data_IF_422810834878
#
_entry.id   IF_422810834878
#
_cell.length_a   1.000
_cell.length_b   1.000
_cell.length_c   1.000
_cell.angle_alpha   90.00
_cell.angle_beta   90.00
_cell.angle_gamma   90.00
#
_symmetry.space_group_name_H-M   'P 1'
#
loop_
_entity.id
_entity.type
_entity.pdbx_description
1 polymer ?
#
# COMPACT_ATOMS: atom_id res chain seq x y z
N UNK A 1 -7.14 19.53 4.48
CA UNK A 1 -8.09 19.72 4.53
C UNK A 1 -7.60 21.35 3.05
N UNK A 2 -6.71 22.32 4.07
CA UNK A 2 -6.34 23.47 3.70
C UNK A 2 -5.75 23.16 2.50
N UNK A 3 -4.96 22.32 1.63
CA UNK A 3 -4.21 21.77 0.62
C UNK A 3 -5.14 20.46 0.19
N UNK A 4 -6.28 20.88 -0.68
CA UNK A 4 -7.03 19.57 -1.76
C UNK A 4 -6.03 18.99 -2.47
N UNK A 5 -4.68 19.72 -3.06
CA UNK A 5 -3.77 19.00 -3.57
C UNK A 5 -3.13 17.97 -3.11
N UNK A 6 -2.94 17.84 -2.13
CA UNK A 6 -2.02 16.65 -1.31
C UNK A 6 -2.93 15.13 -1.49
N UNK A 7 -4.26 15.33 -2.10
CA UNK A 7 -4.99 13.44 -1.94
C UNK A 7 -3.85 13.21 -3.08
N UNK A 8 -3.42 13.60 -4.15
CA UNK A 8 -3.09 13.11 -5.02
C UNK A 8 -1.69 12.25 -4.74
N UNK A 9 -0.68 12.56 -3.53
CA UNK A 9 0.50 12.07 -2.86
C UNK A 9 -0.03 11.32 -1.49
N UNK A 10 -1.37 11.30 -1.30
CA UNK A 10 -1.85 10.68 -0.03
C UNK A 10 -2.26 9.74 -0.21
N UNK A 11 -3.00 9.31 -1.51
CA UNK A 11 -3.43 7.85 -1.96
C UNK A 11 -2.18 6.59 -2.08
N UNK A 12 -1.29 7.62 -3.06
CA UNK A 12 -0.13 6.07 -3.19
C UNK A 12 0.55 6.35 -1.99
N UNK A 13 0.53 6.80 -1.08
CA UNK A 13 1.47 6.82 -0.05
C UNK A 13 0.42 6.27 1.54
N UNK A 14 -1.14 6.20 1.38
CA UNK A 14 -1.65 5.51 1.65
C UNK A 14 -1.38 3.45 1.33
N UNK A 15 -1.43 3.73 0.27
CA UNK A 15 -0.96 2.15 -0.14
C UNK A 15 -0.28 1.28 -0.26
N UNK A 16 0.77 2.85 -0.07
CA UNK A 16 2.35 2.23 -0.15
C UNK A 16 2.66 2.10 1.38
N UNK A 17 1.96 2.80 2.71
CA UNK A 17 2.51 2.41 4.18
C UNK A 17 1.63 1.51 4.46
N UNK A 18 0.26 1.43 4.11
CA UNK A 18 -0.83 0.05 4.41
C UNK A 18 -0.57 -1.48 3.60
N UNK A 19 0.22 -1.48 2.52
CA UNK A 19 0.45 -2.60 1.89
C UNK A 19 -0.97 -3.50 2.05
N UNK A 20 -1.48 -3.81 1.16
CA UNK A 20 -2.90 -4.79 1.36
C UNK A 20 -2.02 -6.26 1.78
N UNK A 21 -1.26 -6.57 0.58
CA UNK A 21 -1.31 -7.75 0.44
C UNK A 21 0.72 -7.88 0.68
N UNK A 22 1.01 -8.31 1.66
CA UNK A 22 1.93 -8.72 1.92
C UNK A 22 3.27 -9.39 0.88
N UNK A 23 2.83 -10.19 0.08
CA UNK A 23 3.94 -10.61 -0.72
C UNK A 23 3.34 -11.22 -1.89
N UNK A 24 3.62 -11.29 -3.00
CA UNK A 24 3.72 -12.60 -4.23
C UNK A 24 4.73 -13.35 -4.33
N UNK A 25 3.94 -14.51 -5.04
CA UNK A 25 5.34 -15.77 -5.04
C UNK A 25 5.25 -15.64 -6.57
N UNK A 26 5.87 -16.45 -6.96
CA UNK A 26 6.87 -16.59 -8.53
C UNK A 26 7.36 -18.10 -8.69
N UNK A 27 7.44 -18.50 -9.40
CA UNK A 27 8.18 -20.08 -9.75
C UNK A 27 9.35 -19.41 -11.03
N UNK A 28 10.93 -20.01 -10.50
CA UNK A 28 11.78 -20.07 -11.54
C UNK A 28 11.43 -20.81 -12.42
N UNK A 29 11.49 -20.51 -13.86
CA UNK A 29 11.37 -20.77 -14.93
C UNK A 29 12.46 -21.37 -15.79
N UNK A 30 13.92 -20.91 -15.02
CA UNK A 30 15.49 -21.57 -15.20
C UNK A 30 15.59 -21.22 -14.02
N UNK A 31 17.10 -22.51 -14.08
CA UNK A 31 18.64 -21.83 -13.49
C UNK A 31 18.56 -20.19 -13.35
N UNK A 32 19.12 -19.61 -12.77
CA UNK A 32 19.60 -18.25 -12.29
C UNK A 32 20.55 -17.63 -11.46
N UNK A 33 21.52 -16.98 -11.28
CA UNK A 33 21.93 -16.40 -10.43
C UNK A 33 21.67 -14.90 -10.45
N UNK A 34 21.80 -14.73 -9.32
CA UNK A 34 20.93 -13.34 -8.57
C UNK A 34 21.23 -13.15 -7.66
N UNK A 35 22.48 -11.84 -7.55
CA UNK A 35 23.17 -11.26 -6.21
C UNK A 35 23.78 -12.43 -5.84
N UNK A 36 24.89 -13.20 -6.67
CA UNK A 36 25.50 -13.94 -6.86
C UNK A 36 24.60 -15.43 -5.29
N UNK A 37 23.60 -15.41 -5.39
CA UNK A 37 22.60 -16.77 -5.30
C UNK A 37 22.23 -17.71 -6.50
N UNK A 38 22.19 -18.76 -6.12
CA UNK A 38 21.66 -19.51 -7.12
C UNK A 38 20.29 -20.11 -6.88
N UNK A 39 19.32 -19.82 -7.85
CA UNK A 39 18.08 -19.96 -8.09
C UNK A 39 18.04 -21.00 -9.17
N UNK A 40 17.30 -22.25 -8.43
CA UNK A 40 16.99 -23.32 -9.51
C UNK A 40 15.63 -22.93 -10.04
N UNK A 41 15.35 -24.06 -11.33
CA UNK A 41 14.07 -24.36 -12.09
C UNK A 41 13.25 -24.85 -10.86
N UNK A 42 12.07 -24.26 -10.65
CA UNK A 42 11.11 -24.30 -10.24
C UNK A 42 11.08 -24.04 -8.70
N UNK A 43 11.89 -23.64 -8.67
CA UNK A 43 12.24 -22.59 -7.09
C UNK A 43 11.36 -21.55 -6.64
N UNK A 44 10.40 -21.60 -5.61
CA UNK A 44 9.60 -20.57 -5.61
C UNK A 44 10.15 -18.99 -4.91
N UNK A 45 10.06 -18.17 -5.68
CA UNK A 45 10.36 -16.94 -4.94
C UNK A 45 8.96 -15.92 -4.64
N UNK A 46 9.93 -15.48 -3.57
CA UNK A 46 8.35 -15.03 -2.91
C UNK A 46 8.95 -13.56 -2.73
N UNK A 47 8.25 -12.52 -3.27
CA UNK A 47 8.74 -10.98 -3.10
C UNK A 47 8.11 -10.31 -2.10
N UNK A 48 8.67 -9.89 -0.73
CA UNK A 48 7.64 -9.33 0.21
C UNK A 48 7.88 -7.76 -0.08
N UNK A 49 6.47 -7.56 -0.17
CA UNK A 49 5.96 -5.96 -0.88
C UNK A 49 5.92 -5.01 0.52
N UNK A 50 5.70 -5.96 1.45
CA UNK A 50 6.12 -5.13 2.50
C UNK A 50 7.36 -4.54 2.94
N UNK A 51 8.28 -5.37 2.83
CA UNK A 51 9.73 -5.07 3.12
C UNK A 51 10.03 -4.25 1.89
N UNK A 52 9.85 -4.40 0.51
CA UNK A 52 10.37 -3.42 -0.25
C UNK A 52 9.40 -2.19 0.02
N UNK A 53 8.60 -2.55 0.57
CA UNK A 53 7.51 -0.71 0.86
C UNK A 53 8.36 0.32 2.09
N UNK A 54 9.04 -0.80 2.68
CA UNK A 54 10.19 0.29 3.89
C UNK A 54 11.29 0.05 3.54
N UNK A 55 11.92 -0.53 2.02
CA UNK A 55 13.26 0.00 1.93
C UNK A 55 13.93 1.13 2.10
N UNK A 56 15.01 1.45 3.07
CA UNK A 56 15.29 2.75 3.18
C UNK A 56 16.29 3.35 2.52
N UNK A 57 16.79 2.41 1.24
CA UNK A 57 17.92 2.18 0.13
C UNK A 57 17.41 2.88 -1.09
N UNK A 58 15.92 3.04 -1.09
CA UNK A 58 15.20 3.33 -2.16
C UNK A 58 13.42 4.62 -1.67
N UNK A 59 13.37 4.57 -0.30
CA UNK A 59 12.21 5.16 0.28
C UNK A 59 12.69 6.40 1.64
N UNK A 60 13.33 6.86 1.42
CA UNK A 60 13.66 8.28 2.51
C UNK A 60 12.25 8.02 3.80
N UNK A 61 12.97 7.67 4.97
CA UNK A 61 12.16 7.56 5.93
C UNK A 61 11.10 6.68 5.95
N UNK A 62 11.14 5.60 5.34
CA UNK A 62 9.84 4.40 5.40
C UNK A 62 9.17 4.32 5.84
N UNK A 63 9.64 4.23 7.62
CA UNK A 63 8.43 4.24 8.38
C UNK A 63 7.80 5.52 9.09
N UNK A 64 7.73 6.22 8.17
CA UNK A 64 7.12 7.36 8.33
C UNK A 64 5.85 7.81 7.24
N UNK A 65 4.94 7.92 7.72
CA UNK A 65 3.51 8.45 7.20
C UNK A 65 3.81 9.76 6.58
N UNK A 66 4.09 10.18 5.22
CA UNK A 66 4.19 11.58 4.46
C UNK A 66 3.21 11.63 3.71
N UNK A 67 2.41 12.70 3.88
CA UNK A 67 1.50 12.73 3.12
C UNK A 67 1.58 13.43 1.26
N UNK A 68 2.77 13.94 1.75
CA UNK A 68 3.18 14.87 0.73
C UNK A 68 4.34 14.25 -0.02
N UNK A 69 4.66 12.83 0.39
CA UNK A 69 5.81 12.10 0.10
C UNK A 69 5.98 12.06 -1.42
N UNK A 70 7.19 12.76 -2.03
CA UNK A 70 7.93 13.03 -3.14
C UNK A 70 7.85 11.20 -3.33
N UNK A 71 7.11 10.96 -5.51
CA UNK A 71 7.38 9.77 -5.54
C UNK A 71 6.98 8.54 -4.99
N UNK A 72 5.71 8.81 -4.08
CA UNK A 72 4.91 8.32 -3.13
C UNK A 72 4.25 7.19 -4.14
N UNK A 73 4.23 7.16 -5.75
CA UNK A 73 3.54 5.91 -6.72
C UNK A 73 4.71 5.07 -6.97
N UNK A 74 5.93 5.24 -6.64
CA UNK A 74 7.09 4.03 -6.69
C UNK A 74 7.17 3.24 -5.18
N UNK A 75 5.90 2.95 -4.89
CA UNK A 75 5.98 1.56 -4.28
C UNK A 75 5.03 0.34 -4.71
N UNK A 76 5.40 -1.16 -4.13
CA UNK A 76 5.55 -2.45 -4.66
C UNK A 76 4.32 -2.59 -4.81
N UNK A 77 2.94 -2.37 -3.52
CA UNK A 77 1.79 -2.39 -3.20
C UNK A 77 0.66 -3.07 -4.18
N UNK A 78 1.16 -2.56 -5.70
CA UNK A 78 0.44 -3.19 -6.47
C UNK A 78 1.27 -4.23 -7.61
N UNK A 79 2.38 -4.46 -6.94
CA UNK A 79 3.55 -4.95 -7.56
C UNK A 79 3.89 -4.77 -8.71
N UNK A 80 5.20 -5.39 -9.68
CA UNK A 80 5.91 -4.64 -10.07
C UNK A 80 5.79 -5.78 -11.70
N UNK A 81 6.10 -5.10 -13.32
CA UNK A 81 6.15 -6.08 -14.02
C UNK A 81 5.14 -6.71 -14.80
N UNK A 82 5.16 -7.52 -15.74
CA UNK A 82 4.01 -8.59 -16.10
C UNK A 82 2.27 -8.62 -15.49
N UNK A 83 2.51 -9.38 -14.00
CA UNK A 83 1.89 -9.20 -13.35
C UNK A 83 1.33 -7.99 -12.69
N UNK A 84 1.68 -7.08 -12.72
CA UNK A 84 1.21 -5.52 -11.78
C UNK A 84 -0.12 -5.42 -12.07
N UNK A 85 -1.00 -5.07 -10.93
CA UNK A 85 -1.69 -4.82 -10.69
C UNK A 85 -2.71 -4.23 -11.59
N UNK A 86 -3.91 -4.50 -12.52
CA UNK A 86 -4.01 -4.11 -13.85
C UNK A 86 -5.47 -2.84 -13.14
N UNK A 87 -5.81 -3.31 -11.35
CA UNK A 87 -6.87 -2.50 -10.98
C UNK A 87 -5.98 -1.16 -10.68
N UNK A 88 -4.76 -0.95 -10.46
CA UNK A 88 -4.30 -0.03 -10.24
C UNK A 88 -4.82 1.90 -10.32
N UNK A 89 -5.39 1.68 -11.36
CA UNK A 89 -5.75 3.21 -11.44
C UNK A 89 -7.11 3.64 -11.39
N UNK A 90 -7.90 2.51 -11.47
CA UNK A 90 -9.03 2.38 -10.66
C UNK A 90 -9.10 2.42 -9.24
N UNK A 91 -8.19 1.77 -8.57
CA UNK A 91 -8.33 1.87 -7.11
C UNK A 91 -7.81 3.20 -6.63
N UNK A 92 -6.70 3.69 -7.11
CA UNK A 92 -6.15 5.07 -6.61
C UNK A 92 -7.27 6.27 -7.33
N UNK A 93 -7.90 5.85 -7.82
CA UNK A 93 -9.47 6.70 -8.58
C UNK A 93 -10.53 6.78 -7.08
N UNK A 94 -10.81 5.69 -7.07
CA UNK A 94 -11.76 5.10 -5.80
C UNK A 94 -11.35 5.97 -4.47
N UNK A 95 -10.19 6.08 -4.35
CA UNK A 95 -9.85 6.41 -2.92
C UNK A 95 -9.58 7.73 -3.01
N UNK A 96 -8.99 8.12 -4.09
CA UNK A 96 -9.25 9.87 -4.49
C UNK A 96 -10.61 10.10 -4.30
N UNK A 97 -11.67 9.98 -4.89
CA UNK A 97 -12.60 10.34 -5.25
C UNK A 97 -13.40 10.20 -3.46
N UNK A 98 -13.35 9.04 -2.57
CA UNK A 98 -13.47 8.47 -2.03
C UNK A 98 -13.40 9.84 0.06
N UNK A 99 -11.74 10.05 -0.85
CA UNK A 99 -11.20 11.14 0.33
C UNK A 99 -11.86 12.42 -0.02
N UNK A 100 -12.01 12.84 -1.18
CA UNK A 100 -12.53 14.33 -1.59
C UNK A 100 -13.97 14.12 -1.39
N UNK A 101 -14.89 13.32 -1.10
CA UNK A 101 -15.86 13.22 -0.73
C UNK A 101 -16.09 13.03 0.81
N UNK A 102 -15.47 12.45 1.56
CA UNK A 102 -14.71 12.88 2.76
C UNK A 102 -14.93 14.12 3.65
N UNK A 103 -13.94 14.69 2.89
CA UNK A 103 -13.25 15.80 3.10
C UNK A 103 -13.90 16.93 2.91
N UNK A 104 -14.76 17.10 1.89
CA UNK A 104 -16.18 17.88 1.82
C UNK A 104 -17.13 17.55 2.87
N UNK A 105 -17.55 16.13 3.16
CA UNK A 105 -18.99 16.08 4.27
C UNK A 105 -18.50 16.16 5.96
N UNK A 106 -17.60 15.96 6.09
CA UNK A 106 -16.96 15.65 7.36
C UNK A 106 -16.02 16.46 7.89
N UNK A 107 -16.15 16.97 8.83
CA UNK A 107 -14.80 18.09 9.43
C UNK A 107 -13.92 17.13 10.42
N UNK A 108 -14.54 16.14 11.05
CA UNK A 108 -13.41 14.91 11.90
C UNK A 108 -13.97 13.76 11.76
N UNK A 109 -13.38 12.52 11.75
CA UNK A 109 -13.38 11.34 11.83
C UNK A 109 -12.40 10.86 12.80
N UNK A 110 -13.08 10.28 14.09
CA UNK A 110 -12.11 9.81 15.13
C UNK A 110 -12.34 8.15 15.09
N UNK A 111 -11.51 7.49 16.07
CA UNK A 111 -11.88 5.98 15.98
C UNK A 111 -12.18 6.01 17.57
N UNK A 112 -13.52 5.33 17.55
CA UNK A 112 -14.69 5.05 18.31
C UNK A 112 -14.60 4.01 19.01
N UNK A 113 -13.84 2.52 19.10
CA UNK A 113 -13.66 2.06 19.91
C UNK A 113 -12.36 0.83 19.35
N UNK A 114 -12.04 -0.67 19.43
CA UNK A 114 -11.26 -1.16 19.59
C UNK A 114 -11.13 -1.57 17.94
N UNK A 115 -9.94 -1.71 17.06
CA UNK A 115 -9.63 -2.15 15.90
C UNK A 115 -9.47 -3.85 15.78
N UNK A 116 -9.87 -4.63 15.13
CA UNK A 116 -10.20 -5.70 14.60
C UNK A 116 -9.33 -5.81 13.34
N UNK A 117 -8.59 -6.66 13.11
CA UNK A 117 -7.71 -6.92 12.24
C UNK A 117 -7.60 -8.16 11.64
N UNK A 118 -7.81 -8.52 10.15
CA UNK A 118 -7.97 -9.74 9.67
C UNK A 118 -6.91 -10.43 10.28
N UNK A 119 -7.12 -11.86 10.63
CA UNK A 119 -6.16 -13.07 10.95
C UNK A 119 -5.47 -13.84 9.63
N UNK A 120 -4.76 -13.40 8.42
CA UNK A 120 -4.23 -13.75 7.87
C UNK A 120 -2.87 -13.04 7.58
N UNK A 121 -1.76 -13.92 7.06
CA UNK A 121 -0.21 -14.00 6.77
C UNK A 121 -0.06 -13.38 5.55
N UNK A 122 -1.25 -12.72 4.85
CA UNK A 122 -0.99 -12.39 3.12
C UNK A 122 -1.62 -10.80 2.88
N UNK A 123 -3.07 -10.57 3.72
CA UNK A 123 -4.03 -10.13 3.48
C UNK A 123 -3.48 -8.86 4.91
N UNK A 124 -3.43 -7.53 4.67
CA UNK A 124 -3.58 -6.85 5.86
C UNK A 124 -4.47 -6.12 5.59
N UNK A 125 -5.45 -6.05 6.75
CA UNK A 125 -6.74 -5.69 6.42
C UNK A 125 -7.49 -6.18 8.29
N UNK A 126 -8.48 -5.18 7.83
CA UNK A 126 -9.48 -4.66 8.54
C UNK A 126 -10.70 -5.58 8.52
N UNK A 127 -10.95 -5.86 9.81
CA UNK A 127 -13.00 -6.64 9.95
C UNK A 127 -13.63 -6.08 10.36
N UNK A 128 -13.08 -4.51 11.62
CA UNK A 128 -14.11 -3.96 12.22
C UNK A 128 -13.05 -2.76 12.70
N UNK A 129 -13.54 -1.07 12.41
CA UNK A 129 -12.84 -0.15 12.64
C UNK A 129 -14.07 0.75 12.89
N UNK A 130 -14.10 0.83 14.42
CA UNK A 130 -15.47 1.67 15.10
C UNK A 130 -15.34 2.95 14.66
N UNK A 131 -15.62 3.92 13.70
CA UNK A 131 -15.43 5.35 14.02
C UNK A 131 -16.63 6.23 13.92
N UNK A 132 -16.19 7.66 14.66
CA UNK A 132 -17.35 8.58 14.92
C UNK A 132 -17.18 9.42 14.15
N UNK A 133 -18.07 10.03 13.02
CA UNK A 133 -17.99 11.26 12.21
C UNK A 133 -19.16 12.48 12.61
N UNK A 134 -17.97 13.40 12.50
CA UNK A 134 -18.46 14.64 13.03
C UNK A 134 -18.65 15.51 11.72
N UNK A 135 -19.36 16.39 11.37
CA UNK A 135 -19.89 17.13 10.67
C UNK A 135 -19.64 18.47 10.59
N UNK A 136 -19.31 19.52 9.81
CA UNK A 136 -19.20 20.43 10.14
C UNK A 136 -19.95 21.87 10.74
#
# INVERSE_FOLDING_TARGET
>A
RNDPSLIKSMVPEIIRWQTPLAYMRRTALQDINFHGKKINEGDKVVMWYVSGNRDEEVIDNPDNFIIDRKNARHHLAFGFGIHRCMGNRLAEMQLRVVWEEILKRFRFIELSGDIERTYSSFVKGYTSMPVKVHDW
#
